data_IF_256039746559
#
_entry.id   IF_256039746559
#
_cell.length_a   1.000
_cell.length_b   1.000
_cell.length_c   1.000
_cell.angle_alpha   90.00
_cell.angle_beta   90.00
_cell.angle_gamma   90.00
#
_symmetry.space_group_name_H-M   'P 1'
#
loop_
_entity.id
_entity.type
_entity.pdbx_description
1 polymer ?
#
# COMPACT_ATOMS: atom_id res chain seq x y z
N UNK A 1 5.83 21.28 -56.49
CA UNK A 1 6.93 20.42 -56.49
C UNK A 1 6.69 19.86 -58.00
N UNK A 2 5.80 19.12 -58.29
CA UNK A 2 5.14 18.39 -59.68
C UNK A 2 5.45 18.90 -60.91
N UNK A 3 4.72 20.24 -60.66
CA UNK A 3 4.20 21.15 -61.62
C UNK A 3 5.97 21.90 -62.19
N UNK A 4 6.73 22.27 -60.83
CA UNK A 4 8.04 23.15 -61.63
C UNK A 4 9.21 21.64 -62.39
N UNK A 5 8.96 20.22 -61.69
CA UNK A 5 9.33 19.04 -62.43
C UNK A 5 9.00 18.98 -63.70
N UNK A 6 7.85 19.48 -64.24
CA UNK A 6 7.23 18.97 -65.51
C UNK A 6 7.70 20.78 -66.20
N UNK A 7 7.87 21.53 -65.75
CA UNK A 7 8.63 22.60 -66.50
C UNK A 7 9.94 22.27 -66.93
N UNK A 8 11.05 21.79 -65.82
CA UNK A 8 12.02 21.38 -65.99
C UNK A 8 12.35 20.32 -66.78
N UNK A 9 11.52 19.68 -67.56
CA UNK A 9 11.39 18.90 -68.23
C UNK A 9 11.73 18.86 -69.76
N UNK A 10 10.03 20.17 -69.71
CA UNK A 10 10.09 20.60 -70.69
C UNK A 10 10.82 21.35 -71.12
N UNK A 11 11.29 22.14 -70.29
CA UNK A 11 13.10 23.12 -70.95
C UNK A 11 14.10 22.15 -71.25
N UNK A 12 14.35 20.99 -70.52
CA UNK A 12 15.74 20.32 -70.80
C UNK A 12 14.99 19.77 -72.19
N UNK A 13 14.07 19.31 -72.35
CA UNK A 13 13.58 18.66 -74.17
C UNK A 13 14.16 20.12 -74.85
N UNK A 14 13.93 20.89 -74.76
CA UNK A 14 13.89 21.82 -75.72
C UNK A 14 14.96 22.47 -76.29
N UNK A 15 16.17 22.49 -74.71
CA UNK A 15 17.72 22.73 -74.76
C UNK A 15 18.41 21.32 -75.69
N UNK A 16 17.71 20.52 -75.57
CA UNK A 16 18.45 19.00 -76.41
C UNK A 16 17.56 19.36 -77.95
N UNK A 17 16.34 19.56 -78.23
CA UNK A 17 16.46 20.03 -79.93
C UNK A 17 17.18 21.57 -80.38
N UNK A 18 17.39 22.20 -79.15
CA UNK A 18 18.47 23.38 -79.37
C UNK A 18 19.66 23.17 -79.69
N UNK A 19 20.53 22.01 -78.87
CA UNK A 19 21.49 21.63 -79.52
C UNK A 19 21.85 20.89 -80.04
N UNK A 20 20.72 19.67 -80.69
CA UNK A 20 20.73 19.04 -82.06
C UNK A 20 20.43 20.07 -83.63
N UNK A 21 20.05 21.36 -83.20
CA UNK A 21 20.15 21.71 -84.58
C UNK A 21 21.85 22.36 -84.55
N UNK A 22 22.19 22.63 -85.98
CA UNK A 22 23.62 23.42 -86.27
C UNK A 22 23.92 24.54 -86.57
N UNK A 23 22.81 25.30 -86.60
CA UNK A 23 22.92 26.53 -86.55
C UNK A 23 22.32 27.64 -85.48
N UNK A 24 22.68 27.32 -83.96
CA UNK A 24 22.34 28.22 -82.77
C UNK A 24 23.86 28.78 -82.01
N UNK A 25 24.05 29.66 -81.87
CA UNK A 25 24.81 30.33 -80.93
C UNK A 25 25.02 29.54 -79.55
N UNK A 26 26.45 29.31 -79.50
CA UNK A 26 27.03 28.30 -78.27
C UNK A 26 27.04 28.94 -76.66
N UNK A 27 27.11 30.23 -77.23
CA UNK A 27 27.04 31.48 -75.88
C UNK A 27 26.07 31.27 -75.43
N UNK A 28 24.43 31.33 -76.05
CA UNK A 28 23.67 31.27 -75.56
C UNK A 28 22.96 30.03 -75.12
N UNK A 29 23.41 28.80 -75.98
CA UNK A 29 23.07 27.46 -74.78
C UNK A 29 23.72 27.36 -73.60
N UNK A 30 25.39 27.91 -73.30
CA UNK A 30 25.68 27.57 -72.09
C UNK A 30 24.89 28.53 -71.04
N UNK A 31 24.74 29.99 -71.36
CA UNK A 31 24.17 30.99 -70.31
C UNK A 31 22.52 29.32 -69.80
N UNK A 32 21.46 29.18 -70.81
CA UNK A 32 20.61 28.16 -70.56
C UNK A 32 20.85 26.61 -69.78
N UNK A 33 22.18 26.50 -69.95
CA UNK A 33 22.65 25.21 -69.08
C UNK A 33 23.23 25.80 -67.45
N UNK A 34 23.24 26.86 -67.44
CA UNK A 34 23.63 27.66 -66.20
C UNK A 34 22.44 27.71 -65.43
N UNK A 35 21.41 28.88 -66.06
CA UNK A 35 20.33 28.73 -65.81
C UNK A 35 19.61 27.31 -64.94
N UNK A 36 19.47 26.47 -65.53
CA UNK A 36 19.16 24.97 -65.34
C UNK A 36 19.98 24.23 -64.42
N UNK A 37 21.29 24.35 -64.06
CA UNK A 37 22.08 23.88 -63.08
C UNK A 37 21.75 24.96 -61.42
N UNK A 38 21.59 25.87 -61.88
CA UNK A 38 20.80 26.53 -60.58
C UNK A 38 19.17 26.40 -60.23
N UNK A 39 18.49 26.34 -61.10
CA UNK A 39 17.09 25.90 -60.84
C UNK A 39 17.02 24.48 -60.27
N UNK A 40 17.61 23.38 -60.93
CA UNK A 40 18.21 22.55 -60.08
C UNK A 40 18.61 22.07 -58.68
N UNK A 41 19.77 22.89 -58.55
CA UNK A 41 20.05 23.62 -57.09
C UNK A 41 19.05 23.67 -56.34
N UNK A 42 18.01 24.63 -56.69
CA UNK A 42 17.00 25.33 -55.73
C UNK A 42 16.41 24.18 -55.53
N UNK A 43 15.55 23.16 -56.69
CA UNK A 43 14.94 21.80 -56.45
C UNK A 43 15.02 21.39 -55.29
N UNK A 44 16.30 21.33 -55.81
CA UNK A 44 16.94 20.43 -54.67
C UNK A 44 17.28 20.41 -53.29
N UNK A 45 17.23 22.27 -53.02
CA UNK A 45 17.21 22.40 -51.62
C UNK A 45 15.81 22.47 -51.33
N UNK A 46 14.52 22.65 -51.91
CA UNK A 46 13.41 22.71 -51.81
C UNK A 46 12.99 21.43 -51.26
N UNK A 47 13.25 20.12 -52.18
CA UNK A 47 13.14 18.77 -51.85
C UNK A 47 13.53 17.87 -50.63
N UNK A 48 14.89 18.21 -50.23
CA UNK A 48 15.59 18.59 -48.86
C UNK A 48 15.31 19.29 -48.13
N UNK A 49 14.73 20.03 -47.85
CA UNK A 49 14.15 21.17 -46.85
C UNK A 49 12.57 20.60 -46.88
N UNK A 50 11.52 20.05 -47.30
CA UNK A 50 10.24 19.12 -47.55
C UNK A 50 10.99 18.11 -46.39
N UNK A 51 11.98 17.41 -47.12
CA UNK A 51 12.30 16.11 -46.62
C UNK A 51 12.42 16.43 -45.28
N UNK A 52 13.07 17.21 -44.61
CA UNK A 52 13.99 17.70 -43.37
C UNK A 52 12.13 18.17 -42.94
N UNK A 53 11.70 18.73 -43.10
CA UNK A 53 10.59 18.80 -42.28
C UNK A 53 9.57 18.25 -42.30
N UNK A 54 8.94 17.22 -42.85
CA UNK A 54 8.69 15.67 -42.73
C UNK A 54 9.48 14.97 -42.07
N UNK A 55 10.76 14.75 -41.96
CA UNK A 55 11.43 13.91 -41.11
C UNK A 55 11.15 14.54 -39.45
N UNK A 56 11.08 15.93 -39.36
CA UNK A 56 10.76 16.92 -38.14
C UNK A 56 9.46 16.78 -37.57
N UNK A 57 8.49 16.33 -38.73
CA UNK A 57 7.06 16.37 -38.38
C UNK A 57 6.93 14.59 -37.53
N UNK A 58 7.39 13.85 -38.81
CA UNK A 58 7.11 12.52 -38.15
C UNK A 58 7.97 12.16 -37.31
N UNK A 59 8.80 12.66 -36.65
CA UNK A 59 9.77 12.69 -35.45
C UNK A 59 8.80 13.50 -34.33
N UNK A 60 8.40 14.30 -34.51
CA UNK A 60 7.48 15.02 -33.36
C UNK A 60 5.62 13.96 -33.10
N UNK A 61 5.51 13.71 -34.32
CA UNK A 61 4.45 12.88 -34.20
C UNK A 61 4.42 11.22 -33.85
N UNK A 62 5.79 10.73 -33.82
CA UNK A 62 5.91 9.57 -33.20
C UNK A 62 5.83 10.18 -31.98
N UNK A 63 6.88 10.92 -31.48
CA UNK A 63 6.86 11.28 -30.06
C UNK A 63 6.09 11.56 -29.19
N UNK A 64 4.98 12.48 -29.45
CA UNK A 64 3.46 12.65 -29.55
C UNK A 64 2.60 11.80 -29.06
N UNK A 65 2.76 10.96 -30.41
CA UNK A 65 1.78 9.37 -30.09
C UNK A 65 2.38 8.41 -29.22
N UNK A 66 3.56 8.39 -29.38
CA UNK A 66 4.62 7.33 -28.10
C UNK A 66 4.04 7.77 -26.37
N UNK A 67 4.22 9.30 -26.47
CA UNK A 67 3.60 10.09 -24.94
C UNK A 67 2.12 9.60 -25.20
N UNK A 68 1.08 10.31 -25.45
CA UNK A 68 -0.22 10.09 -25.74
C UNK A 68 -0.53 8.64 -25.38
N UNK A 69 0.19 7.93 -26.02
CA UNK A 69 -0.02 6.14 -25.68
C UNK A 69 0.50 5.72 -24.10
N UNK A 70 1.42 5.97 -23.82
CA UNK A 70 2.23 6.28 -22.36
C UNK A 70 0.97 6.92 -21.14
N UNK A 71 0.64 8.06 -21.96
CA UNK A 71 0.42 8.91 -20.92
C UNK A 71 -1.38 8.10 -20.92
N UNK A 72 -2.21 8.03 -22.33
CA UNK A 72 -3.61 6.60 -22.26
C UNK A 72 -3.16 5.96 -21.00
N UNK A 73 -1.87 4.64 -21.35
CA UNK A 73 -1.71 3.34 -20.54
C UNK A 73 -1.71 3.76 -19.13
N UNK A 74 -0.51 5.37 -18.58
CA UNK A 74 -0.63 5.36 -17.47
C UNK A 74 -2.13 6.01 -16.76
N UNK A 75 -2.65 6.83 -17.22
CA UNK A 75 -3.98 7.39 -17.17
C UNK A 75 -4.76 6.19 -16.85
N UNK A 76 -4.75 5.60 -17.72
CA UNK A 76 -5.80 3.76 -17.91
C UNK A 76 -5.33 3.14 -16.46
N UNK A 77 -3.97 2.73 -16.47
CA UNK A 77 -3.53 2.29 -15.41
C UNK A 77 -3.96 2.85 -13.99
N UNK A 78 -3.77 3.75 -13.88
CA UNK A 78 -3.98 5.04 -12.81
C UNK A 78 -5.57 4.73 -12.61
N UNK A 79 -6.38 5.00 -13.28
CA UNK A 79 -7.86 4.87 -13.31
C UNK A 79 -8.26 3.30 -12.94
N UNK A 80 -7.78 2.22 -13.41
CA UNK A 80 -8.13 0.96 -12.36
C UNK A 80 -7.77 0.82 -11.53
N UNK A 81 -6.05 1.42 -11.10
CA UNK A 81 -5.79 1.37 -9.44
C UNK A 81 -6.21 2.67 -8.96
N UNK A 82 -6.99 3.90 -9.02
CA UNK A 82 -7.84 4.40 -8.36
C UNK A 82 -9.16 3.91 -8.95
N UNK A 83 -9.79 3.57 -9.12
CA UNK A 83 -10.88 2.38 -8.93
C UNK A 83 -11.33 1.47 -8.25
N UNK A 84 -9.93 0.85 -8.28
CA UNK A 84 -9.82 -0.64 -7.30
C UNK A 84 -9.38 0.24 -6.13
N UNK A 85 -8.30 1.03 -6.17
CA UNK A 85 -8.54 2.11 -4.61
C UNK A 85 -9.52 2.68 -3.95
N UNK A 86 -10.80 3.06 -4.81
CA UNK A 86 -11.47 3.73 -4.44
C UNK A 86 -12.43 2.37 -4.11
N UNK A 87 -12.59 1.51 -4.68
CA UNK A 87 -13.52 0.43 -3.89
C UNK A 87 -13.18 -0.22 -3.04
N UNK A 88 -11.51 -0.26 -2.68
CA UNK A 88 -11.20 -0.88 -1.61
C UNK A 88 -11.17 -0.02 -0.24
N UNK A 89 -10.96 1.28 -0.53
CA UNK A 89 -11.15 2.40 0.18
C UNK A 89 -12.72 2.61 0.68
N UNK A 90 -13.50 2.31 0.17
CA UNK A 90 -14.73 2.32 -0.01
C UNK A 90 -15.24 1.05 0.94
N UNK A 91 -14.70 -0.06 0.59
CA UNK A 91 -14.85 -1.48 1.78
C UNK A 91 -14.30 -1.86 3.03
N UNK A 92 -12.95 -0.57 2.77
CA UNK A 92 -12.39 -0.61 3.96
C UNK A 92 -13.16 0.50 5.20
N UNK A 93 -13.62 0.92 4.38
CA UNK A 93 -14.20 2.40 5.19
C UNK A 93 -15.82 1.55 5.88
N UNK A 94 -15.94 1.11 4.99
CA UNK A 94 -17.36 0.11 5.09
C UNK A 94 -17.34 -0.73 6.43
N UNK A 95 -16.07 -1.21 6.18
CA UNK A 95 -15.53 -1.82 7.90
C UNK A 95 -15.36 -1.62 8.41
N UNK A 96 -14.49 -0.37 8.65
CA UNK A 96 -14.41 0.38 9.35
C UNK A 96 -15.88 1.14 10.46
N UNK A 97 -16.67 1.40 9.60
CA UNK A 97 -18.01 1.78 9.91
C UNK A 97 -18.76 0.61 10.55
N UNK A 98 -18.49 -0.19 9.90
CA UNK A 98 -19.46 -2.05 10.72
C UNK A 98 -18.60 -1.99 12.10
N UNK A 99 -17.19 -2.05 12.16
CA UNK A 99 -16.64 -1.92 13.51
C UNK A 99 -16.99 -1.27 14.66
N UNK A 100 -16.92 -0.07 14.15
CA UNK A 100 -17.26 1.17 14.52
C UNK A 100 -19.17 1.56 15.86
N UNK A 101 -19.95 0.93 14.14
CA UNK A 101 -21.31 0.57 14.92
C UNK A 101 -21.42 -0.31 15.40
N UNK A 102 -20.85 -1.36 15.79
CA UNK A 102 -20.59 -2.40 16.56
C UNK A 102 -21.53 -3.63 15.59
N UNK A 103 -21.62 -3.59 14.35
CA UNK A 103 -22.19 -4.31 12.87
C UNK A 103 -21.37 -5.45 12.99
N UNK A 104 -20.98 -6.29 14.46
CA UNK A 104 -19.87 -7.22 14.18
C UNK A 104 -19.66 -8.46 12.90
N UNK A 105 -20.98 -8.93 13.20
CA UNK A 105 -21.70 -10.03 11.90
C UNK A 105 -21.37 -9.75 10.42
N UNK A 106 -21.58 -8.69 10.69
CA UNK A 106 -21.53 -8.18 8.98
C UNK A 106 -20.04 -7.76 8.65
N UNK A 107 -19.48 -6.78 9.73
CA UNK A 107 -17.78 -7.13 9.50
C UNK A 107 -17.22 -8.75 9.28
N UNK A 108 -17.58 -9.69 10.03
CA UNK A 108 -16.83 -10.68 9.87
C UNK A 108 -17.38 -11.53 8.69
N UNK A 109 -18.71 -11.30 8.18
CA UNK A 109 -18.50 -12.28 6.87
C UNK A 109 -17.84 -11.59 5.72
N UNK A 110 -17.64 -10.12 5.69
CA UNK A 110 -16.81 -9.44 4.78
C UNK A 110 -15.13 -9.59 5.09
N UNK A 111 -14.95 -10.17 5.84
CA UNK A 111 -13.27 -10.22 6.53
C UNK A 111 -12.86 -11.30 6.31
N UNK A 112 -14.46 -12.69 6.25
CA UNK A 112 -13.57 -14.08 6.04
C UNK A 112 -13.59 -13.90 4.15
N UNK A 113 -14.28 -13.44 3.42
CA UNK A 113 -14.44 -13.20 1.97
C UNK A 113 -13.10 -13.01 1.23
N UNK A 114 -12.30 -12.04 2.15
CA UNK A 114 -11.01 -11.60 2.37
C UNK A 114 -9.62 -12.52 1.74
N UNK A 115 -9.44 -13.16 0.00
CA UNK A 115 -8.69 -14.28 0.00
C UNK A 115 -7.14 -13.78 0.59
N UNK A 116 -7.12 -12.67 0.46
CA UNK A 116 -5.43 -12.28 0.49
C UNK A 116 -5.56 -11.71 2.11
N UNK A 117 -4.59 -12.30 2.89
CA UNK A 117 -4.13 -12.46 4.05
C UNK A 117 -3.30 -10.77 4.40
N UNK A 118 -2.76 -10.36 3.17
CA UNK A 118 -1.71 -8.81 3.86
C UNK A 118 -3.10 -8.25 3.44
N UNK A 119 -4.36 -8.34 2.47
CA UNK A 119 -4.80 -6.99 2.83
C UNK A 119 -5.95 -7.18 4.02
N UNK A 120 -6.15 -8.36 4.01
CA UNK A 120 -6.55 -8.36 4.99
C UNK A 120 -6.02 -8.08 7.07
N UNK A 121 -4.78 -8.26 6.88
CA UNK A 121 -4.16 -7.79 7.73
C UNK A 121 -3.82 -6.00 7.87
N UNK A 122 -3.83 -5.42 6.87
CA UNK A 122 -3.67 -4.22 6.89
C UNK A 122 -4.98 -3.40 6.92
N UNK A 123 -6.02 -4.15 6.79
CA UNK A 123 -7.26 -3.31 7.05
C UNK A 123 -7.85 -3.42 8.70
N UNK A 124 -6.97 -4.56 9.15
CA UNK A 124 -7.25 -4.39 11.17
C UNK A 124 -6.00 -3.36 11.82
N UNK A 125 -4.89 -3.12 10.80
CA UNK A 125 -4.00 -2.25 11.22
C UNK A 125 -4.63 -1.17 10.83
N UNK A 126 -5.51 -0.77 9.94
CA UNK A 126 -6.22 0.72 9.43
C UNK A 126 -7.11 0.89 10.68
N UNK A 127 -7.81 -0.24 10.96
CA UNK A 127 -8.95 0.13 11.57
C UNK A 127 -8.19 0.18 13.33
N UNK A 128 -7.76 -0.44 13.66
CA UNK A 128 -6.81 -0.38 14.59
C UNK A 128 -6.39 1.38 15.03
N UNK A 129 -5.66 1.77 13.79
CA UNK A 129 -4.69 3.13 13.48
C UNK A 129 -6.09 4.00 13.90
N UNK A 130 -7.38 4.05 13.51
CA UNK A 130 -8.33 4.80 13.40
C UNK A 130 -9.27 4.82 14.96
N UNK A 131 -9.51 3.88 15.67
CA UNK A 131 -10.23 3.76 16.68
C UNK A 131 -9.38 3.86 17.64
N UNK A 132 -8.05 3.27 18.11
CA UNK A 132 -7.28 3.15 19.06
C UNK A 132 -7.89 2.10 20.05
N UNK A 133 -8.57 1.42 19.89
CA UNK A 133 -9.31 0.65 20.95
C UNK A 133 -9.38 -0.50 20.48
N UNK A 134 -8.41 -2.00 21.02
CA UNK A 134 -8.34 -2.92 20.92
C UNK A 134 -9.95 -3.94 21.55
N UNK A 135 -10.87 -3.75 22.12
CA UNK A 135 -12.23 -4.28 22.27
C UNK A 135 -12.96 -3.74 21.31
N UNK A 136 -12.89 -3.09 20.37
CA UNK A 136 -13.49 -3.38 19.45
C UNK A 136 -12.86 -4.51 18.41
N UNK A 137 -11.98 -4.31 18.50
CA UNK A 137 -11.37 -5.83 17.18
C UNK A 137 -11.74 -6.94 18.06
N UNK A 138 -11.49 -6.94 19.23
CA UNK A 138 -11.68 -8.15 20.08
C UNK A 138 -13.16 -9.01 20.49
N UNK A 139 -14.17 -7.69 20.29
CA UNK A 139 -15.62 -8.07 20.02
C UNK A 139 -15.85 -8.33 18.90
N UNK A 140 -15.23 -7.99 17.70
CA UNK A 140 -15.39 -8.43 16.13
C UNK A 140 -14.66 -9.51 15.82
N UNK A 141 -13.52 -10.34 16.70
CA UNK A 141 -12.62 -11.61 16.78
C UNK A 141 -14.13 -12.62 17.62
N UNK A 142 -14.81 -12.23 18.06
CA UNK A 142 -15.63 -12.89 18.90
C UNK A 142 -16.80 -13.51 17.61
N UNK A 143 -16.85 -13.01 17.05
CA UNK A 143 -17.96 -12.78 15.59
C UNK A 143 -17.51 -14.24 14.70
N UNK A 144 -16.11 -14.46 14.99
CA UNK A 144 -15.50 -14.69 13.85
C UNK A 144 -15.28 -15.90 13.97
N UNK A 145 -16.07 -17.58 13.03
CA UNK A 145 -16.49 -18.54 13.01
C UNK A 145 -15.24 -19.29 12.22
N UNK A 146 -13.75 -18.62 11.75
CA UNK A 146 -12.88 -18.86 10.89
C UNK A 146 -11.68 -18.80 11.99
N UNK A 147 -10.92 -20.35 12.40
CA UNK A 147 -9.58 -19.80 13.51
C UNK A 147 -8.46 -19.40 12.70
N UNK A 148 -8.39 -19.52 11.02
CA UNK A 148 -7.55 -18.68 10.51
C UNK A 148 -7.82 -17.36 10.42
N UNK A 149 -8.41 -17.28 9.87
CA UNK A 149 -8.89 -15.33 10.77
C UNK A 149 -8.65 -14.97 12.16
N UNK A 150 -9.38 -15.58 12.85
CA UNK A 150 -9.63 -15.25 14.33
C UNK A 150 -7.39 -15.32 14.71
N UNK A 151 -6.89 -16.37 14.09
CA UNK A 151 -5.58 -16.02 14.47
C UNK A 151 -4.67 -15.14 13.86
N UNK A 152 -5.26 -14.52 12.45
CA UNK A 152 -4.72 -13.63 11.43
C UNK A 152 -4.88 -12.12 12.41
N UNK A 153 -6.38 -11.74 12.96
CA UNK A 153 -6.13 -10.80 14.10
C UNK A 153 -5.44 -10.55 14.82
N UNK A 154 -5.19 -11.36 15.60
CA UNK A 154 -4.84 -11.88 17.18
C UNK A 154 -3.03 -11.51 16.79
N UNK A 155 -2.55 -12.12 15.72
CA UNK A 155 -1.09 -11.82 15.41
C UNK A 155 -1.04 -10.78 15.30
N UNK A 156 -1.89 -9.57 14.28
CA UNK A 156 -1.93 -8.25 13.67
C UNK A 156 -1.88 -7.35 15.07
N UNK A 157 -2.68 -8.03 15.68
CA UNK A 157 -2.89 -7.12 16.83
C UNK A 157 -1.37 -7.03 17.83
N UNK A 158 -1.03 -8.31 18.22
CA UNK A 158 0.87 -8.85 18.85
C UNK A 158 1.79 -7.95 17.64
N UNK A 159 1.63 -7.83 16.49
CA UNK A 159 2.16 -6.67 15.94
C UNK A 159 2.50 -5.44 15.99
N UNK A 160 1.06 -5.08 16.67
CA UNK A 160 0.67 -3.51 16.44
C UNK A 160 0.74 -3.08 17.59
N UNK A 161 0.64 -4.04 18.71
CA UNK A 161 1.11 -3.50 20.35
C UNK A 161 2.47 -3.31 20.70
N UNK A 162 2.52 -2.22 20.97
CA UNK A 162 3.77 -1.97 21.59
C UNK A 162 4.40 -1.02 22.61
N UNK A 163 3.57 -0.53 23.11
CA UNK A 163 3.44 0.63 24.10
C UNK A 163 4.10 -0.32 25.36
N UNK A 164 5.00 0.82 26.59
CA UNK A 164 5.10 0.18 27.43
C UNK A 164 4.33 0.95 28.75
N UNK A 165 2.85 1.99 28.33
CA UNK A 165 2.75 2.61 28.86
C UNK A 165 1.51 1.60 29.80
N UNK A 166 0.81 2.20 31.00
CA UNK A 166 0.03 1.07 31.16
C UNK A 166 -1.48 0.68 30.63
N UNK A 167 -1.51 1.73 29.67
CA UNK A 167 -3.20 1.27 28.54
C UNK A 167 -2.28 0.30 27.61
N UNK A 168 -1.35 0.72 27.11
CA UNK A 168 -0.48 -0.33 26.01
C UNK A 168 -0.81 -1.82 26.63
N UNK A 169 -0.04 -2.47 28.10
CA UNK A 169 -0.28 -3.45 28.83
C UNK A 169 -1.23 -4.24 28.81
N UNK A 170 -2.41 -3.04 29.09
CA UNK A 170 -3.94 -3.63 29.51
C UNK A 170 -4.44 -4.15 28.15
N UNK A 171 -4.19 -3.39 27.20
CA UNK A 171 -3.99 -3.97 25.68
C UNK A 171 -3.92 -5.40 25.42
N UNK A 172 -2.61 -5.48 25.79
CA UNK A 172 -1.97 -6.56 25.56
C UNK A 172 -2.49 -7.79 26.85
N UNK A 173 -3.04 -7.45 27.65
CA UNK A 173 -3.47 -8.56 28.66
C UNK A 173 -4.75 -8.72 27.96
N UNK A 174 -5.61 -8.06 27.81
CA UNK A 174 -6.91 -8.37 26.85
C UNK A 174 -6.66 -9.46 25.82
N UNK A 175 -5.97 -8.54 25.33
CA UNK A 175 -5.96 -9.33 23.78
C UNK A 175 -5.34 -10.99 24.29
N UNK A 176 -4.49 -11.19 24.77
CA UNK A 176 -3.53 -12.43 25.38
C UNK A 176 -5.10 -13.67 26.02
N UNK A 177 -5.49 -12.89 26.89
CA UNK A 177 -6.46 -13.63 27.61
C UNK A 177 -7.87 -13.60 26.97
N UNK A 178 -8.32 -12.98 25.78
CA UNK A 178 -9.13 -13.37 24.74
C UNK A 178 -8.91 -14.50 24.14
N UNK A 179 -7.50 -14.46 23.79
CA UNK A 179 -6.86 -15.34 22.83
C UNK A 179 -6.91 -16.74 23.80
N UNK A 180 -6.34 -16.89 24.74
CA UNK A 180 -6.52 -17.82 25.48
C UNK A 180 -8.01 -18.66 25.58
N UNK A 181 -8.62 -17.92 26.13
CA UNK A 181 -10.55 -18.41 25.93
C UNK A 181 -10.85 -19.19 24.50
N UNK A 182 -10.56 -18.21 23.38
CA UNK A 182 -10.81 -18.85 22.29
C UNK A 182 -10.12 -20.12 21.76
N UNK A 183 -8.90 -20.21 22.52
CA UNK A 183 -7.94 -21.46 21.96
C UNK A 183 -8.59 -22.60 23.15
N UNK A 184 -9.81 -22.53 24.51
CA UNK A 184 -9.85 -23.39 25.04
C UNK A 184 -11.35 -23.76 24.51
N UNK A 185 -12.09 -22.61 24.33
CA UNK A 185 -13.44 -22.99 23.75
C UNK A 185 -14.24 -23.01 22.29
N UNK A 186 -13.28 -22.41 21.46
CA UNK A 186 -13.56 -23.03 19.57
C UNK A 186 -13.03 -23.71 19.56
N UNK A 187 -13.64 -24.84 18.32
CA UNK A 187 -12.82 -25.57 17.88
C UNK A 187 -11.83 -25.40 16.86
N UNK A 188 -10.98 -26.15 16.60
CA UNK A 188 -9.93 -25.99 15.94
C UNK A 188 -9.07 -27.21 15.63
N UNK A 189 -8.33 -27.01 14.32
CA UNK A 189 -7.21 -28.36 14.30
C UNK A 189 -6.34 -28.32 14.85
N UNK A 190 -5.26 -29.68 14.84
CA UNK A 190 -3.60 -29.44 15.64
C UNK A 190 -2.78 -28.51 15.45
N UNK A 191 -3.07 -28.07 14.07
CA UNK A 191 -2.20 -27.06 13.38
C UNK A 191 -2.38 -25.65 13.89
N UNK A 192 -4.18 -25.25 13.46
CA UNK A 192 -4.44 -23.90 14.20
C UNK A 192 -4.01 -23.63 15.53
N UNK A 193 -4.37 -25.31 16.54
CA UNK A 193 -4.00 -25.00 17.60
C UNK A 193 -2.34 -24.59 18.41
N UNK A 194 -1.62 -25.28 17.46
CA UNK A 194 -0.13 -25.09 17.39
C UNK A 194 0.21 -23.51 17.23
N UNK A 195 -0.29 -23.25 16.23
CA UNK A 195 0.28 -21.81 15.95
C UNK A 195 -0.93 -20.67 17.06
N UNK A 196 -1.79 -21.14 17.47
CA UNK A 196 -2.53 -20.16 18.67
C UNK A 196 -1.45 -20.16 19.97
N UNK A 197 -1.10 -21.52 20.09
CA UNK A 197 0.08 -21.65 21.40
C UNK A 197 1.19 -20.92 20.86
N UNK A 198 1.90 -20.95 19.82
CA UNK A 198 2.50 -20.06 20.08
C UNK A 198 3.02 -18.58 19.86
N UNK A 199 1.41 -18.15 19.15
CA UNK A 199 1.62 -16.82 19.32
C UNK A 199 1.10 -16.52 21.04
N UNK A 200 0.52 -17.43 21.66
CA UNK A 200 0.03 -17.19 23.37
C UNK A 200 1.58 -16.98 23.68
N UNK A 201 2.64 -17.78 23.21
CA UNK A 201 3.68 -17.56 23.99
C UNK A 201 4.35 -16.05 23.69
N UNK A 202 4.00 -15.82 22.73
CA UNK A 202 4.73 -14.37 22.54
C UNK A 202 4.17 -13.48 23.00
N UNK A 203 3.03 -13.75 23.20
CA UNK A 203 2.20 -12.57 23.84
C UNK A 203 3.11 -12.42 25.78
N UNK A 204 2.97 -13.76 26.38
CA UNK A 204 3.28 -14.15 27.31
C UNK A 204 4.84 -13.66 27.93
N UNK A 205 5.60 -13.94 26.62
CA UNK A 205 6.99 -13.09 26.81
C UNK A 205 7.06 -11.29 26.82
N UNK A 206 6.03 -10.89 25.65
CA UNK A 206 6.36 -9.41 25.91
C UNK A 206 5.50 -8.77 26.77
N UNK A 207 4.31 -9.58 27.51
CA UNK A 207 3.76 -9.08 28.39
C UNK A 207 4.65 -9.24 30.01
N UNK A 208 5.93 -10.59 30.08
CA UNK A 208 6.66 -10.44 31.33
C UNK A 208 7.65 -8.90 31.23
N UNK A 209 8.38 -8.68 29.92
CA UNK A 209 8.73 -7.76 29.81
C UNK A 209 8.62 -6.18 30.09
N UNK A 210 6.98 -5.92 29.24
CA UNK A 210 6.56 -4.83 29.86
C UNK A 210 6.24 -4.67 31.20
N UNK A 211 6.16 -5.50 32.11
CA UNK A 211 5.65 -5.52 33.40
C UNK A 211 7.08 -5.43 34.09
N UNK A 212 7.88 -6.03 34.04
CA UNK A 212 9.41 -5.72 34.02
C UNK A 212 10.05 -4.26 33.94
N UNK A 213 10.05 -3.74 32.72
CA UNK A 213 9.86 -2.42 32.58
C UNK A 213 8.89 -1.66 33.95
N UNK A 214 8.08 -1.76 33.57
CA UNK A 214 6.86 -0.78 34.00
C UNK A 214 7.16 -1.28 35.72
N UNK A 215 7.63 -2.08 36.12
CA UNK A 215 7.85 -1.84 37.90
C UNK A 215 8.81 -1.43 38.08
N UNK A 216 9.83 -1.22 37.23
CA UNK A 216 11.47 -0.88 37.34
C UNK A 216 10.97 0.96 37.34
N UNK A 217 10.65 1.34 36.28
CA UNK A 217 9.62 2.90 35.88
C UNK A 217 9.57 3.09 37.64
N UNK A 218 8.39 1.88 38.00
CA UNK A 218 6.96 2.80 38.98
C UNK A 218 7.60 2.59 39.89
N UNK A 219 8.48 1.57 40.35
CA UNK A 219 9.12 1.08 41.51
C UNK A 219 8.24 0.79 42.41
N UNK A 220 7.09 -0.31 41.84
CA UNK A 220 5.81 -0.62 42.15
C UNK A 220 5.74 -1.89 41.49
N UNK A 221 5.60 -3.03 42.28
CA UNK A 221 4.85 -4.29 41.95
C UNK A 221 3.39 -3.92 41.45
N UNK A 222 3.33 -4.95 40.26
CA UNK A 222 2.10 -4.83 39.54
C UNK A 222 1.05 -5.93 39.74
N UNK A 223 -0.33 -5.75 39.81
CA UNK A 223 -1.16 -6.90 40.25
C UNK A 223 -1.88 -6.20 39.16
N UNK A 224 -2.42 -7.00 37.91
CA UNK A 224 -2.93 -6.46 36.73
C UNK A 224 -4.17 -7.26 36.84
N UNK A 225 -5.88 -6.56 37.03
CA UNK A 225 -6.82 -7.22 37.08
C UNK A 225 -7.68 -6.84 35.56
N UNK A 226 -8.28 -7.89 35.11
CA UNK A 226 -8.88 -7.61 33.37
C UNK A 226 -10.19 -7.88 33.56
N UNK A 227 -10.88 -6.84 33.41
CA UNK A 227 -12.36 -7.56 32.47
C UNK A 227 -12.72 -7.19 31.64
N UNK A 228 -13.36 -8.22 30.87
CA UNK A 228 -13.91 -7.86 29.25
C UNK A 228 -15.02 -7.77 29.22
N UNK A 229 -15.73 -7.55 28.19
CA UNK A 229 -17.22 -6.99 28.16
C UNK A 229 -17.68 -8.74 27.86
N UNK A 230 -18.84 -7.58 28.38
CA UNK A 230 -20.34 -9.03 27.84
C UNK A 230 -20.34 -10.33 28.60
N UNK A 231 -19.68 -10.62 29.86
CA UNK A 231 -19.98 -12.23 30.22
C UNK A 231 -19.22 -13.40 29.11
N UNK A 232 -18.24 -12.79 28.69
CA UNK A 232 -17.36 -13.34 27.45
C UNK A 232 -16.30 -13.98 28.86
N UNK A 233 -16.36 -14.32 29.55
CA UNK A 233 -15.53 -15.21 30.54
C UNK A 233 -15.33 -14.01 31.64
N UNK A 234 -14.99 -15.11 32.86
CA UNK A 234 -14.99 -14.23 34.60
C UNK A 234 -14.01 -13.26 34.98
N UNK A 235 -13.73 -12.34 35.54
CA UNK A 235 -12.70 -11.02 35.37
C UNK A 235 -11.42 -12.01 36.09
N UNK A 236 -10.32 -11.76 35.45
CA UNK A 236 -9.01 -12.62 35.56
C UNK A 236 -8.20 -11.62 36.48
N UNK A 237 -7.77 -12.35 37.30
CA UNK A 237 -6.24 -11.37 38.13
C UNK A 237 -5.43 -12.18 38.27
N UNK A 238 -4.40 -10.76 37.40
CA UNK A 238 -2.64 -11.71 37.27
C UNK A 238 -2.25 -10.79 38.15
N UNK A 239 -1.50 -11.86 39.06
CA UNK A 239 -0.29 -10.99 40.09
C UNK A 239 0.59 -11.29 39.40
N UNK A 240 1.84 -10.22 38.55
CA UNK A 240 2.87 -9.88 38.59
C UNK A 240 4.24 -10.01 39.60
N UNK A 241 5.26 -10.65 39.82
CA UNK A 241 6.05 -10.42 40.43
C UNK A 241 7.59 -10.18 40.49
N UNK A 242 8.02 -9.57 40.43
CA UNK A 242 9.38 -9.14 40.27
C UNK A 242 10.25 -9.71 41.14
N UNK A 243 11.50 -10.99 40.24
CA UNK A 243 12.56 -11.44 40.55
C UNK A 243 13.12 -10.84 40.01
N UNK A 244 13.85 -10.09 39.35
CA UNK A 244 15.10 -9.09 38.38
C UNK A 244 15.95 -8.91 39.90
N UNK A 245 17.07 -9.62 39.28
CA UNK A 245 18.17 -9.63 39.82
C UNK A 245 19.12 -8.59 40.22
N UNK A 246 18.71 -7.41 39.44
CA UNK A 246 19.11 -5.74 39.72
C UNK A 246 18.71 -4.77 40.55
N UNK A 247 17.21 -5.32 41.10
CA UNK A 247 16.55 -4.99 42.16
C UNK A 247 17.07 -5.57 43.64
N UNK A 248 17.50 -4.58 44.16
CA UNK A 248 17.82 -5.03 46.21
C UNK A 248 16.06 -5.30 46.89
N UNK A 249 15.99 -6.27 46.79
CA UNK A 249 14.72 -7.05 47.50
C UNK A 249 14.81 -6.54 48.59
N UNK A 250 16.24 -6.15 49.19
CA UNK A 250 15.96 -6.22 51.54
C UNK A 250 15.98 -4.32 51.24
N UNK A 251 16.53 -3.62 50.13
CA UNK A 251 16.17 -2.25 50.44
C UNK A 251 14.50 -1.81 49.70
N UNK A 252 14.62 -2.79 48.93
CA UNK A 252 12.97 -2.66 48.28
C UNK A 252 12.23 -3.29 49.33
N UNK A 253 12.17 -3.96 49.81
CA UNK A 253 11.29 -4.23 51.42
C UNK A 253 11.47 -3.37 52.73
N UNK A 254 12.45 -3.50 52.62
CA UNK A 254 12.88 -1.91 53.79
C UNK A 254 11.74 -0.63 53.45
N UNK A 255 11.94 -0.07 52.16
CA UNK A 255 11.09 0.73 51.75
C UNK A 255 9.65 0.60 52.06
N UNK A 256 9.10 0.22 52.28
CA UNK A 256 7.46 -1.29 51.91
C UNK A 256 7.27 -0.93 50.90
N UNK A 257 7.65 -2.49 50.09
CA UNK A 257 7.00 -3.06 49.12
C UNK A 257 5.53 -2.51 48.80
N UNK A 258 5.13 -1.63 47.85
CA UNK A 258 4.31 -0.99 47.56
C UNK A 258 3.96 -1.99 45.96
N UNK A 259 2.39 -2.28 46.63
CA UNK A 259 1.51 -3.12 45.02
C UNK A 259 0.61 -2.20 44.93
N UNK A 260 0.73 -1.85 43.39
CA UNK A 260 -0.03 -1.23 42.65
C UNK A 260 -1.35 -2.12 41.93
N UNK A 261 -2.48 -1.64 41.91
CA UNK A 261 -3.49 -2.27 40.79
C UNK A 261 -3.84 -1.90 39.84
N UNK A 262 -3.45 -2.40 39.14
CA UNK A 262 -3.84 -1.65 37.40
C UNK A 262 -5.17 -2.33 36.89
N UNK A 263 -6.45 -1.78 36.88
CA UNK A 263 -7.44 -2.27 36.42
C UNK A 263 -7.95 -2.36 34.92
N UNK A 264 -7.84 -3.11 33.74
CA UNK A 264 -8.17 -2.92 32.99
C UNK A 264 -9.56 -3.17 32.56
N UNK A 265 -10.41 -1.99 32.37
CA UNK A 265 -11.92 -1.82 32.39
C UNK A 265 -12.12 -1.96 30.59
N UNK A 266 -13.13 -2.69 30.50
CA UNK A 266 -13.50 -2.97 28.43
C UNK A 266 -13.80 -1.45 28.40
N UNK A 267 -13.50 -0.45 27.37
CA UNK A 267 -13.75 0.22 27.12
C UNK A 267 -14.33 0.13 25.47
N UNK A 268 -15.27 1.13 25.39
CA UNK A 268 -16.67 1.02 24.56
C UNK A 268 -16.05 1.59 22.89
N UNK A 269 -17.00 0.75 22.01
CA UNK A 269 -16.67 1.47 20.63
C UNK A 269 -17.14 2.15 20.58
N UNK A 270 -16.56 3.78 19.73
CA UNK A 270 -16.82 5.10 20.60
C UNK A 270 -16.72 5.56 18.61
#
# INVERSE_FOLDING_TARGET
>A
IKNKLHELQNNVTKLTEDLTNSNQNVDAINVRIVEFGTQLENLKRLYDNEIRELRQSLGTFQFSSSQQLLHEYGERHNREQQLVKINLDQDDIEFLEAIKNKYYKFAAVKFIALKNESEATELIRKVYRQLDNVDCLLNFVHNLNNMNKTLLVYRTLSDILGGFDLIEICKYFKTRMKLYYDIKYKKMTNDSLDAANKLLSVFDERMEFCLIYSTISLQQDLIVKIKLHNGLNMPASYVYNITYRNIDLQEYRRSGRRTAVLSCYPIDCR
#
